data_IF_959497152794
#
_entry.id   IF_959497152794
#
_cell.length_a   1.000
_cell.length_b   1.000
_cell.length_c   1.000
_cell.angle_alpha   90.00
_cell.angle_beta   90.00
_cell.angle_gamma   90.00
#
_symmetry.space_group_name_H-M   'P 1'
#
loop_
_entity.id
_entity.type
_entity.pdbx_description
1 polymer ?
#
# COMPACT_ATOMS: atom_id res chain seq x y z
N UNK A 1 -35.00 -14.22 39.34
CA UNK A 1 -35.88 -13.77 38.30
C UNK A 1 -35.64 -11.71 38.32
N UNK A 2 -35.72 -11.55 36.77
CA UNK A 2 -35.95 -10.01 36.38
C UNK A 2 -34.51 -8.97 36.75
N UNK A 3 -33.79 -8.96 36.18
CA UNK A 3 -32.37 -7.88 35.77
C UNK A 3 -32.95 -7.50 34.50
N UNK A 4 -34.13 -5.92 35.07
CA UNK A 4 -33.86 -4.95 34.20
C UNK A 4 -32.37 -3.77 34.50
N UNK A 5 -32.22 -2.85 33.81
CA UNK A 5 -31.48 -1.75 33.60
C UNK A 5 -30.27 -2.03 32.94
N UNK A 6 -29.47 -1.06 31.89
CA UNK A 6 -30.38 0.71 31.34
C UNK A 6 -29.90 0.50 30.53
N UNK A 7 -30.25 1.32 29.28
CA UNK A 7 -30.26 2.23 28.46
C UNK A 7 -28.42 2.73 28.00
N UNK A 8 -28.41 2.04 26.18
CA UNK A 8 -27.48 2.70 25.54
C UNK A 8 -27.16 3.73 25.41
N UNK A 9 -26.11 4.63 25.83
CA UNK A 9 -25.13 5.54 25.67
C UNK A 9 -24.51 5.03 24.09
N UNK A 10 -25.36 5.87 23.06
CA UNK A 10 -24.89 6.18 21.84
C UNK A 10 -23.91 7.46 21.80
N UNK A 11 -22.53 7.00 21.84
CA UNK A 11 -21.07 7.92 21.70
C UNK A 11 -21.08 8.57 20.34
N UNK A 12 -21.78 9.76 20.27
CA UNK A 12 -21.75 10.43 18.73
C UNK A 12 -20.11 10.86 18.70
N UNK A 13 -19.60 10.73 17.80
CA UNK A 13 -18.11 10.72 17.50
C UNK A 13 -18.56 12.14 16.79
N UNK A 14 -18.06 13.33 16.60
CA UNK A 14 -18.32 14.11 15.51
C UNK A 14 -17.10 13.58 14.41
N UNK A 15 -17.36 13.01 13.03
CA UNK A 15 -16.71 13.22 11.92
C UNK A 15 -16.03 14.52 11.57
N UNK A 16 -14.93 14.76 12.23
CA UNK A 16 -13.86 15.88 11.61
C UNK A 16 -13.65 15.19 10.48
N UNK A 17 -13.90 15.91 8.89
CA UNK A 17 -13.25 15.42 8.26
C UNK A 17 -11.90 15.99 7.60
N UNK A 18 -10.85 14.86 8.24
CA UNK A 18 -9.27 15.00 7.92
C UNK A 18 -9.18 14.83 6.44
N UNK A 19 -9.24 15.86 5.71
CA UNK A 19 -9.03 16.02 4.18
C UNK A 19 -7.49 14.77 4.25
N UNK A 20 -8.03 13.65 3.71
CA UNK A 20 -6.51 12.72 4.03
C UNK A 20 -5.88 12.91 2.81
N UNK A 21 -4.76 13.96 2.67
CA UNK A 21 -4.32 13.99 1.20
C UNK A 21 -2.98 12.98 1.59
N UNK A 22 -4.24 11.64 0.90
CA UNK A 22 -3.18 10.67 1.09
C UNK A 22 -1.86 10.59 -0.36
N UNK A 23 -0.62 10.89 0.90
CA UNK A 23 0.47 11.24 0.19
C UNK A 23 0.73 9.68 -0.14
N UNK A 24 0.22 9.18 -1.21
CA UNK A 24 -0.01 7.60 -1.44
C UNK A 24 1.32 7.25 -1.84
N UNK A 25 2.28 6.52 -0.94
CA UNK A 25 3.72 6.27 -0.77
C UNK A 25 3.50 4.79 -1.29
N UNK A 26 3.59 5.05 -3.18
CA UNK A 26 3.58 4.06 -3.65
C UNK A 26 4.73 3.14 -3.99
N UNK A 27 6.18 3.40 -3.27
CA UNK A 27 7.52 3.28 -3.44
C UNK A 27 8.05 2.14 -2.79
N UNK A 28 7.49 2.36 -1.37
CA UNK A 28 8.57 1.53 -0.05
C UNK A 28 8.19 0.17 -0.53
N UNK A 29 9.28 -0.81 -0.42
CA UNK A 29 8.84 -2.63 0.18
C UNK A 29 7.95 -2.42 1.65
N UNK A 30 6.73 -3.23 1.27
CA UNK A 30 6.21 -3.98 2.71
C UNK A 30 6.47 -4.30 3.89
N UNK A 31 7.85 -4.71 3.67
CA UNK A 31 8.69 -4.89 4.91
C UNK A 31 9.46 -3.77 5.74
N UNK A 32 9.69 -2.68 4.83
CA UNK A 32 10.10 -1.63 5.76
C UNK A 32 9.41 -0.60 6.19
N UNK A 33 7.98 -0.69 5.51
CA UNK A 33 7.06 -0.10 6.21
C UNK A 33 6.11 -1.10 7.24
N UNK A 34 6.45 -2.04 7.38
CA UNK A 34 6.03 -2.86 8.42
C UNK A 34 7.32 -3.15 9.57
N UNK A 35 7.93 -2.98 9.44
CA UNK A 35 8.87 -2.70 10.50
C UNK A 35 9.13 -0.98 10.72
N UNK A 36 8.83 -0.42 10.67
CA UNK A 36 8.66 1.05 10.70
C UNK A 36 7.50 0.87 11.74
N UNK A 37 6.27 0.53 11.54
CA UNK A 37 5.35 0.74 12.34
C UNK A 37 5.57 -0.60 13.79
N UNK A 38 5.92 -1.48 13.47
CA UNK A 38 6.68 -2.05 14.56
C UNK A 38 7.21 -1.38 15.68
N UNK A 39 7.87 -0.69 15.44
CA UNK A 39 9.21 0.39 16.00
C UNK A 39 8.47 1.61 16.87
N UNK A 40 7.74 2.11 15.79
CA UNK A 40 6.98 3.55 16.56
C UNK A 40 5.87 3.10 17.08
N UNK A 41 5.00 2.10 16.95
CA UNK A 41 4.14 1.57 17.78
C UNK A 41 3.98 0.30 18.47
N UNK A 42 5.24 0.03 18.85
CA UNK A 42 5.70 -1.14 19.71
C UNK A 42 4.85 -2.14 19.84
N UNK A 43 4.38 -3.00 18.58
CA UNK A 43 3.73 -3.59 18.21
C UNK A 43 4.31 -5.11 18.57
N UNK A 44 2.75 -5.87 19.26
CA UNK A 44 3.27 -7.02 20.07
C UNK A 44 3.35 -8.18 18.42
N UNK A 45 3.97 -9.77 19.03
CA UNK A 45 4.30 -10.10 18.51
C UNK A 45 2.84 -10.57 17.40
N UNK A 46 1.60 -10.71 17.82
CA UNK A 46 0.46 -11.33 17.80
C UNK A 46 0.10 -9.76 17.07
N UNK A 47 -0.08 -8.71 16.84
CA UNK A 47 -0.26 -8.13 16.43
C UNK A 47 0.61 -7.35 14.75
N UNK A 48 2.12 -8.04 14.89
CA UNK A 48 2.21 -7.92 13.81
C UNK A 48 2.40 -8.94 13.10
N UNK A 49 1.87 -10.21 13.32
CA UNK A 49 2.39 -11.42 12.46
C UNK A 49 0.26 -10.81 11.88
N UNK A 50 -0.91 -9.81 12.44
CA UNK A 50 -1.93 -9.51 12.07
C UNK A 50 -1.57 -8.97 10.56
N UNK A 51 -0.97 -7.70 10.66
CA UNK A 51 -0.11 -7.03 9.88
C UNK A 51 0.45 -7.27 8.72
N UNK A 52 1.01 -8.19 9.08
CA UNK A 52 1.88 -8.88 7.67
C UNK A 52 0.52 -9.59 6.87
N UNK A 53 -0.33 -10.11 7.03
CA UNK A 53 -1.41 -10.83 6.65
C UNK A 53 -2.36 -9.89 6.09
N UNK A 54 -2.09 -8.79 6.78
CA UNK A 54 -3.17 -7.52 5.64
C UNK A 54 -2.11 -6.71 4.77
N UNK A 55 -1.10 -6.59 4.86
CA UNK A 55 -0.27 -6.00 4.02
C UNK A 55 -0.01 -6.84 2.61
N UNK A 56 0.35 -8.78 2.86
CA UNK A 56 -0.06 -10.02 1.93
C UNK A 56 -1.07 -9.59 1.35
N UNK A 57 -2.03 -9.50 1.99
CA UNK A 57 -3.56 -9.53 0.78
C UNK A 57 -3.52 -8.56 0.15
N UNK A 58 -3.17 -7.13 0.55
CA UNK A 58 -3.37 -5.80 0.09
C UNK A 58 -2.41 -5.90 -1.68
N UNK A 59 -0.82 -6.55 -0.88
CA UNK A 59 0.24 -6.57 -2.28
C UNK A 59 -0.56 -7.83 -3.20
N UNK A 60 -1.12 -8.91 -3.05
CA UNK A 60 -1.65 -9.94 -4.40
C UNK A 60 -2.83 -9.55 -4.85
N UNK A 61 -3.60 -8.48 -4.19
CA UNK A 61 -4.84 -7.77 -5.11
C UNK A 61 -4.05 -6.62 -5.62
N UNK A 62 -3.36 -5.80 -5.73
CA UNK A 62 -2.50 -5.22 -5.99
C UNK A 62 -1.79 -5.24 -7.37
N UNK A 63 -0.96 -6.86 -7.22
CA UNK A 63 -0.84 -7.32 -8.67
C UNK A 63 -1.90 -8.05 -9.30
N UNK A 64 -2.34 -8.29 -8.76
CA UNK A 64 -3.83 -8.48 -9.71
C UNK A 64 -4.41 -7.06 -10.56
N UNK A 65 -4.85 -6.00 -9.98
CA UNK A 65 -4.93 -5.15 -10.89
C UNK A 65 -4.19 -4.29 -11.76
N UNK A 66 -2.94 -4.55 -11.20
CA UNK A 66 -1.64 -3.88 -12.28
C UNK A 66 -1.31 -5.11 -13.54
N UNK A 67 -1.49 -6.31 -12.98
CA UNK A 67 -1.65 -6.93 -14.20
C UNK A 67 -2.88 -6.81 -15.45
N UNK A 68 -4.06 -7.05 -14.54
CA UNK A 68 -5.47 -6.78 -15.89
C UNK A 68 -4.81 -5.14 -16.34
N UNK A 69 -4.60 -4.28 -15.37
CA UNK A 69 -4.22 -2.77 -16.13
C UNK A 69 -3.09 -2.68 -17.11
N UNK A 70 -2.46 -3.72 -16.93
CA UNK A 70 -1.10 -3.43 -17.97
C UNK A 70 -1.73 -4.21 -19.00
N UNK A 71 -2.67 -4.91 -18.93
CA UNK A 71 -3.14 -5.85 -20.29
C UNK A 71 -3.66 -5.28 -21.14
N UNK A 72 -4.86 -4.77 -20.69
CA UNK A 72 -5.98 -3.41 -21.11
C UNK A 72 -5.25 -2.15 -21.59
N UNK A 73 -3.89 -1.64 -20.89
CA UNK A 73 -3.33 -0.61 -21.91
C UNK A 73 -2.51 -1.02 -22.96
N UNK A 74 -1.97 -2.40 -23.23
CA UNK A 74 -1.68 -3.11 -24.26
C UNK A 74 -2.99 -3.17 -25.51
N UNK A 75 -3.91 -3.07 -25.25
CA UNK A 75 -5.08 -3.17 -26.39
C UNK A 75 -4.93 -1.92 -26.78
N UNK A 76 -5.13 -0.75 -25.70
CA UNK A 76 -5.07 0.63 -26.50
C UNK A 76 -3.99 1.34 -27.30
N UNK A 77 -2.53 0.63 -27.17
CA UNK A 77 -1.64 1.74 -27.52
C UNK A 77 -1.20 0.89 -29.14
N UNK A 78 -0.39 1.44 -29.46
CA UNK A 78 -0.55 0.64 -30.84
C UNK A 78 1.16 0.12 -30.38
N UNK A 79 1.57 -0.13 -31.79
CA UNK A 79 3.05 -1.14 -30.98
C UNK A 79 4.05 -0.35 -30.43
N UNK A 80 4.29 0.87 -31.86
CA UNK A 80 5.56 1.84 -31.32
C UNK A 80 5.32 2.40 -29.88
N UNK A 81 4.05 3.14 -29.30
CA UNK A 81 3.83 3.49 -28.22
C UNK A 81 4.16 2.42 -27.20
N UNK A 82 3.62 1.26 -27.26
CA UNK A 82 4.37 -0.04 -26.38
C UNK A 82 5.72 -0.24 -26.21
N UNK A 83 6.71 -0.18 -27.33
CA UNK A 83 8.07 0.07 -27.26
C UNK A 83 8.57 1.25 -26.55
N UNK A 84 7.87 2.08 -26.56
CA UNK A 84 8.51 3.19 -25.73
C UNK A 84 7.98 3.61 -24.71
N UNK A 85 6.38 2.75 -23.99
CA UNK A 85 6.37 2.66 -22.53
C UNK A 85 7.88 1.49 -22.73
N UNK A 86 7.82 0.69 -22.45
CA UNK A 86 9.02 -0.48 -22.14
C UNK A 86 10.21 0.27 -22.13
N UNK A 87 10.66 1.12 -23.03
CA UNK A 87 11.55 1.71 -22.63
C UNK A 87 11.82 2.73 -21.73
N UNK A 88 10.93 3.72 -21.49
CA UNK A 88 10.87 4.53 -20.18
C UNK A 88 10.53 3.38 -18.66
N UNK A 89 9.99 1.73 -18.90
CA UNK A 89 10.13 1.81 -17.76
C UNK A 89 11.63 0.80 -17.42
N UNK A 90 11.96 0.56 -18.52
CA UNK A 90 13.63 -0.10 -18.04
C UNK A 90 14.57 0.82 -17.56
N UNK A 91 14.74 2.49 -18.45
CA UNK A 91 15.10 3.77 -18.09
C UNK A 91 14.58 3.98 -16.31
N UNK A 92 13.49 3.64 -15.88
CA UNK A 92 13.21 4.35 -14.69
C UNK A 92 13.58 2.77 -13.68
N UNK A 93 13.74 2.04 -13.75
CA UNK A 93 14.09 0.84 -12.84
C UNK A 93 15.84 1.05 -12.71
N UNK A 94 16.65 1.05 -14.06
CA UNK A 94 17.97 1.40 -13.71
C UNK A 94 18.33 2.75 -13.27
N UNK A 95 17.28 3.99 -13.23
CA UNK A 95 17.78 5.62 -12.10
C UNK A 95 17.52 4.66 -11.16
N UNK A 96 16.26 3.87 -10.53
CA UNK A 96 16.17 3.36 -9.20
C UNK A 96 17.11 2.53 -9.04
N UNK A 97 18.08 1.49 -9.34
CA UNK A 97 19.06 0.99 -8.98
C UNK A 97 20.54 1.63 -9.15
N UNK A 98 20.40 2.66 -9.31
CA UNK A 98 21.94 3.42 -9.54
C UNK A 98 21.35 4.58 -8.13
N UNK A 99 19.99 4.91 -8.03
CA UNK A 99 19.85 5.52 -6.84
C UNK A 99 20.29 4.71 -5.57
N UNK A 100 19.62 3.26 -5.60
CA UNK A 100 19.77 2.58 -4.70
C UNK A 100 21.31 2.75 -4.34
N UNK A 101 22.45 2.32 -5.01
CA UNK A 101 23.42 2.26 -5.25
C UNK A 101 24.23 2.96 -4.63
N UNK A 102 23.65 4.43 -4.66
CA UNK A 102 24.45 5.40 -4.38
C UNK A 102 24.36 5.93 -2.81
N UNK A 103 23.00 5.42 -2.73
CA UNK A 103 22.63 5.59 -0.82
C UNK A 103 23.31 4.53 -0.24
N UNK A 104 23.36 3.73 -1.22
CA UNK A 104 24.98 2.52 -0.17
C UNK A 104 26.05 2.69 0.05
N UNK A 105 26.46 3.52 -0.68
CA UNK A 105 28.16 3.94 -0.52
C UNK A 105 28.32 5.18 0.73
#
# INVERSE_FOLDING_TARGET
MQKRWLFATFLAVPLAAFAYTGENDYGQPVDHKLESLTQLLQLTPEQKTKLEAIFKEQHEKFRAIHEESHSRIKQVLNPEQMRKMDELRKQHKERMQEDAQKSTR
#
